data_IF_021608073473
#
_entry.id   IF_021608073473
#
_cell.length_a   1.000
_cell.length_b   1.000
_cell.length_c   1.000
_cell.angle_alpha   90.00
_cell.angle_beta   90.00
_cell.angle_gamma   90.00
#
_symmetry.space_group_name_H-M   'P 1'
#
loop_
_entity.id
_entity.type
_entity.pdbx_description
1 polymer ?
#
# COMPACT_ATOMS: atom_id res chain seq x y z
N UNK A 1 12.81 -3.32 0.39
CA UNK A 1 11.30 -4.30 -0.77
C UNK A 1 12.01 -4.14 -2.23
N UNK A 2 10.97 -5.19 -3.08
CA UNK A 2 11.33 -4.93 -4.26
C UNK A 2 10.09 -5.34 -4.65
N UNK A 3 9.74 -4.94 -5.29
CA UNK A 3 8.65 -5.04 -6.55
C UNK A 3 8.88 -5.65 -8.28
N UNK A 4 7.90 -6.65 -8.31
CA UNK A 4 8.68 -7.38 -9.14
C UNK A 4 7.04 -7.11 -10.31
N UNK A 5 8.04 -6.18 -11.28
CA UNK A 5 7.03 -5.65 -12.69
C UNK A 5 6.79 -6.11 -13.52
N UNK A 6 6.70 -7.66 -13.57
CA UNK A 6 6.72 -8.90 -14.56
C UNK A 6 4.88 -9.07 -13.71
N UNK A 7 4.23 -9.28 -12.60
CA UNK A 7 3.59 -9.92 -12.08
C UNK A 7 2.97 -9.35 -10.75
N UNK A 8 3.33 -8.23 -10.03
CA UNK A 8 3.01 -7.29 -9.14
C UNK A 8 3.58 -8.18 -7.71
N UNK A 9 3.90 -9.00 -7.53
CA UNK A 9 4.77 -9.35 -6.28
C UNK A 9 5.45 -8.44 -5.51
N UNK A 10 5.04 -8.52 -4.04
CA UNK A 10 6.27 -7.65 -3.41
C UNK A 10 7.26 -8.66 -2.43
N UNK A 11 8.57 -8.27 -2.75
CA UNK A 11 9.58 -9.41 -1.41
C UNK A 11 9.70 -8.44 -0.71
N UNK A 12 9.11 -8.40 0.82
CA UNK A 12 9.75 -8.10 2.11
C UNK A 12 11.26 -8.66 2.32
N UNK A 13 12.24 -8.17 2.15
CA UNK A 13 13.66 -8.87 2.14
C UNK A 13 13.90 -8.71 3.85
N UNK A 14 13.40 -8.29 4.66
CA UNK A 14 13.92 -8.47 6.03
C UNK A 14 13.43 -9.85 6.72
N UNK A 15 12.63 -9.93 6.16
CA UNK A 15 11.07 -10.91 6.59
C UNK A 15 10.88 -11.89 5.97
N UNK A 16 12.17 -12.03 4.72
CA UNK A 16 12.08 -13.47 3.71
C UNK A 16 10.68 -13.46 3.14
N UNK A 17 9.76 -12.89 3.02
CA UNK A 17 8.24 -12.53 2.67
C UNK A 17 7.78 -12.43 1.41
N UNK A 18 7.51 -13.07 0.64
CA UNK A 18 6.57 -12.39 -0.80
C UNK A 18 5.06 -12.41 -0.57
N UNK A 19 4.74 -11.19 -1.00
CA UNK A 19 2.77 -11.29 -1.07
C UNK A 19 2.77 -11.43 -2.34
N UNK A 20 2.16 -11.85 -3.14
CA UNK A 20 1.38 -12.09 -4.26
C UNK A 20 -0.14 -11.89 -4.10
N UNK A 21 -0.65 -11.53 -5.62
CA UNK A 21 -2.43 -12.02 -6.03
C UNK A 21 -2.47 -13.60 -5.81
N UNK A 22 -3.49 -13.53 -5.14
CA UNK A 22 -3.94 -14.82 -4.70
C UNK A 22 -3.30 -15.54 -3.58
N UNK A 23 -2.55 -15.12 -3.03
CA UNK A 23 -1.81 -15.52 -2.01
C UNK A 23 -2.86 -16.25 -0.44
N UNK A 24 -2.47 -17.06 0.00
CA UNK A 24 -3.54 -17.78 0.77
C UNK A 24 -3.31 -17.15 2.12
N UNK A 25 -4.36 -17.01 2.72
CA UNK A 25 -4.13 -16.28 4.57
C UNK A 25 -3.34 -17.32 5.39
N UNK A 26 -3.33 -18.65 4.97
CA UNK A 26 -2.79 -19.39 5.96
C UNK A 26 -1.10 -19.27 5.65
N UNK A 27 -0.63 -18.75 4.48
CA UNK A 27 0.82 -19.08 3.71
C UNK A 27 1.10 -17.64 4.29
N UNK A 28 0.36 -16.79 4.52
CA UNK A 28 0.33 -15.22 5.69
C UNK A 28 1.13 -15.65 6.80
N UNK A 29 0.22 -16.34 7.28
CA UNK A 29 0.08 -16.44 8.65
C UNK A 29 1.44 -17.15 9.43
N UNK A 30 1.92 -18.03 8.25
CA UNK A 30 3.40 -18.77 8.13
C UNK A 30 4.91 -17.95 8.10
N UNK A 31 4.37 -16.58 7.63
CA UNK A 31 5.84 -15.77 7.36
C UNK A 31 6.26 -15.09 8.64
N UNK A 32 7.49 -14.57 8.42
CA UNK A 32 7.93 -14.21 9.63
C UNK A 32 7.30 -12.81 10.09
N UNK A 33 6.88 -11.82 8.59
CA UNK A 33 5.93 -10.28 8.40
C UNK A 33 5.48 -10.69 9.37
N UNK A 34 4.01 -11.59 9.35
CA UNK A 34 2.98 -11.35 10.03
C UNK A 34 3.21 -11.92 11.07
N UNK A 35 3.66 -13.16 11.88
CA UNK A 35 4.14 -13.65 13.06
C UNK A 35 4.44 -12.02 13.96
N UNK A 36 5.25 -11.42 13.52
CA UNK A 36 6.24 -10.12 13.78
C UNK A 36 5.16 -8.80 13.97
N UNK A 37 4.87 -8.69 12.56
CA UNK A 37 3.84 -7.14 12.28
C UNK A 37 2.45 -7.03 12.39
N UNK A 38 2.04 -8.21 12.00
CA UNK A 38 0.53 -8.01 12.80
C UNK A 38 -0.07 -7.32 13.63
N UNK A 39 -1.08 -6.69 13.80
CA UNK A 39 -1.16 -5.80 14.36
C UNK A 39 -3.18 -6.31 15.15
N UNK A 40 -4.25 -6.23 13.57
CA UNK A 40 -5.30 -6.39 13.91
C UNK A 40 -5.66 -6.97 12.50
N UNK A 41 -6.70 -7.34 12.67
CA UNK A 41 -8.25 -7.55 11.37
C UNK A 41 -8.96 -6.87 11.52
N UNK A 42 -9.58 -6.34 10.75
CA UNK A 42 -11.13 -5.55 10.39
C UNK A 42 -12.10 -6.72 8.70
N UNK A 43 -13.09 -7.08 9.29
CA UNK A 43 -14.02 -7.60 8.84
C UNK A 43 -14.96 -6.75 8.33
N UNK A 44 -15.53 -6.25 6.86
CA UNK A 44 -15.99 -5.46 6.14
C UNK A 44 -17.62 -6.16 6.06
N UNK A 45 -17.26 -7.45 6.21
CA UNK A 45 -19.10 -7.51 6.33
C UNK A 45 -19.64 -8.03 4.99
N UNK A 46 -18.44 -8.07 3.90
CA UNK A 46 -18.99 -8.25 2.65
C UNK A 46 -17.91 -9.23 1.77
N UNK A 47 -17.61 -10.35 2.88
CA UNK A 47 -16.19 -11.23 2.33
C UNK A 47 -15.21 -10.72 2.27
N UNK A 48 -14.85 -9.53 2.10
CA UNK A 48 -13.47 -8.27 2.56
C UNK A 48 -12.99 -9.21 3.41
N UNK A 49 -12.01 -9.20 3.98
CA UNK A 49 -11.04 -8.98 5.05
C UNK A 49 -9.85 -8.14 5.09
N UNK A 50 -9.21 -6.99 5.90
CA UNK A 50 -8.05 -6.46 5.66
C UNK A 50 -7.29 -6.96 7.03
N UNK A 51 -6.25 -6.73 7.00
CA UNK A 51 -4.98 -7.22 7.92
C UNK A 51 -4.26 -6.15 7.59
N UNK A 52 -3.59 -5.34 8.61
CA UNK A 52 -3.13 -4.36 9.25
C UNK A 52 -2.15 -4.74 9.94
N UNK A 53 -0.60 -4.26 9.65
CA UNK A 53 0.84 -4.49 10.05
C UNK A 53 1.23 -3.06 10.25
N UNK A 54 2.00 -3.34 12.00
CA UNK A 54 2.68 -2.26 12.08
C UNK A 54 4.28 -1.81 11.00
N UNK A 55 4.64 -0.91 11.11
CA UNK A 55 5.59 -0.13 10.52
C UNK A 55 6.94 -0.97 10.50
N UNK A 56 7.65 -1.05 8.96
CA UNK A 56 8.79 -1.64 8.89
C UNK A 56 9.59 -0.35 7.97
N UNK A 57 10.77 -0.57 7.81
CA UNK A 57 11.95 0.60 7.61
C UNK A 57 11.90 -0.46 5.72
N UNK A 58 11.81 0.84 5.24
CA UNK A 58 12.05 0.26 3.85
C UNK A 58 12.40 1.95 3.12
N UNK A 59 13.84 1.48 2.70
CA UNK A 59 14.84 3.00 1.84
C UNK A 59 14.74 4.00 2.41
N UNK A 60 14.69 3.97 3.79
CA UNK A 60 14.74 5.07 4.93
C UNK A 60 13.24 5.61 5.36
N UNK A 61 12.53 4.91 4.52
CA UNK A 61 10.74 5.22 5.06
C UNK A 61 10.36 4.41 5.90
N UNK A 62 9.42 4.79 6.57
CA UNK A 62 8.54 3.96 8.12
C UNK A 62 7.11 3.92 7.03
N UNK A 63 7.24 2.21 6.72
CA UNK A 63 6.32 1.94 5.81
C UNK A 63 5.02 0.72 6.65
N UNK A 64 3.67 1.16 6.26
CA UNK A 64 2.80 0.29 7.15
C UNK A 64 2.55 -0.49 5.90
N UNK A 65 1.55 -1.01 6.36
CA UNK A 65 0.66 -2.29 5.15
C UNK A 65 -0.43 -2.86 5.69
N UNK A 66 -1.75 -2.74 4.71
CA UNK A 66 -2.80 -3.26 4.77
C UNK A 66 -3.02 -3.89 3.70
N UNK A 67 -3.49 -5.49 4.03
CA UNK A 67 -3.86 -6.76 3.35
C UNK A 67 -5.33 -7.03 2.91
N UNK A 68 -5.94 -6.50 1.64
CA UNK A 68 -7.09 -6.97 1.80
C UNK A 68 -7.70 -8.18 0.90
N UNK A 69 -7.82 -9.09 1.94
CA UNK A 69 -8.03 -10.10 1.62
C UNK A 69 -9.79 -10.63 0.86
N UNK A 70 -10.08 -11.03 -0.21
CA UNK A 70 -11.27 -11.68 -0.54
C UNK A 70 -11.61 -13.14 0.00
N UNK A 71 -12.19 -13.34 1.21
CA UNK A 71 -12.28 -14.94 1.60
C UNK A 71 -10.64 -15.27 2.07
N UNK A 72 -10.19 -16.25 1.60
CA UNK A 72 -9.03 -17.05 2.10
C UNK A 72 -7.85 -16.21 0.99
N UNK A 73 -8.01 -15.30 0.32
CA UNK A 73 -7.25 -15.15 -0.72
C UNK A 73 -6.46 -12.94 -0.96
N UNK A 74 -5.24 -13.78 -0.95
CA UNK A 74 -4.84 -11.68 -1.10
C UNK A 74 -5.79 -11.53 -2.33
N UNK A 75 -6.25 -10.33 -2.42
CA UNK A 75 -6.66 -9.60 -3.00
C UNK A 75 -6.20 -8.09 -3.45
N UNK A 76 -5.88 -7.10 -2.43
CA UNK A 76 -4.96 -5.68 -2.95
C UNK A 76 -4.35 -5.49 -1.51
N UNK A 77 -3.04 -4.69 -1.69
CA UNK A 77 -2.11 -4.40 -0.83
C UNK A 77 -2.28 -2.47 -0.79
N UNK A 78 -2.79 -2.32 0.37
CA UNK A 78 -2.28 -0.87 0.86
C UNK A 78 -1.13 -0.83 1.47
N UNK A 79 -0.87 0.79 1.26
CA UNK A 79 0.78 0.94 2.13
C UNK A 79 0.42 2.28 2.13
N UNK A 80 0.74 2.83 3.09
CA UNK A 80 1.32 4.05 3.45
C UNK A 80 2.70 4.32 4.28
N UNK A 81 3.01 5.57 3.76
CA UNK A 81 4.21 5.87 4.40
C UNK A 81 3.86 6.97 5.72
N UNK A 82 5.06 6.87 6.38
CA UNK A 82 4.98 7.52 8.13
C UNK A 82 5.99 8.61 8.27
N UNK A 83 5.84 10.09 8.80
CA UNK A 83 6.86 10.30 9.14
C UNK A 83 6.80 11.05 10.51
N UNK A 84 7.71 11.46 11.41
CA UNK A 84 6.92 12.58 12.70
C UNK A 84 6.47 13.66 12.40
N UNK A 85 6.61 14.37 11.81
CA UNK A 85 5.87 15.45 11.07
C UNK A 85 4.24 15.05 10.55
N UNK A 86 4.14 14.17 10.43
CA UNK A 86 2.63 13.73 9.80
C UNK A 86 1.76 14.56 11.11
N UNK A 87 0.54 14.57 10.94
CA UNK A 87 -0.74 14.39 11.62
C UNK A 87 -0.82 13.13 12.44
N UNK A 88 -0.71 13.80 13.44
CA UNK A 88 -0.88 12.01 14.76
C UNK A 88 -2.38 12.25 14.76
N UNK A 89 -3.17 12.90 14.78
CA UNK A 89 -4.73 13.50 15.29
C UNK A 89 -5.25 14.14 14.53
N UNK A 90 -6.73 14.66 14.33
CA UNK A 90 -7.85 15.89 13.88
C UNK A 90 -6.92 16.72 13.91
N UNK A 91 -6.57 17.04 14.96
CA UNK A 91 -6.11 18.67 15.65
C UNK A 91 -5.17 19.23 15.16
N UNK A 92 -3.83 18.19 15.05
CA UNK A 92 -2.79 18.75 14.08
C UNK A 92 -3.49 18.31 12.63
N UNK A 93 -4.29 17.58 12.14
CA UNK A 93 -4.52 17.62 10.68
C UNK A 93 -4.93 19.21 9.84
N UNK A 94 -4.15 18.70 8.59
CA UNK A 94 -4.48 19.55 7.52
C UNK A 94 -4.19 19.18 6.81
N UNK A 95 -4.69 19.62 5.34
CA UNK A 95 -4.94 19.51 4.48
C UNK A 95 -3.77 19.51 3.42
N UNK A 96 -2.68 20.27 3.82
CA UNK A 96 -1.50 20.54 3.40
C UNK A 96 0.07 19.59 3.82
N UNK A 97 -0.47 19.19 5.39
CA UNK A 97 0.27 17.82 5.81
C UNK A 97 -0.41 16.54 4.89
N UNK A 98 -1.43 16.36 4.70
CA UNK A 98 -1.74 15.18 4.03
C UNK A 98 -1.23 15.55 2.66
N UNK A 99 -1.57 16.67 1.91
CA UNK A 99 -0.77 16.81 0.73
C UNK A 99 0.87 16.11 0.78
N UNK A 100 1.45 16.42 1.49
CA UNK A 100 2.93 16.05 1.82
C UNK A 100 3.06 14.60 1.78
N UNK A 101 2.18 14.00 2.58
CA UNK A 101 2.12 12.44 2.55
C UNK A 101 1.48 11.92 1.35
N UNK A 102 0.94 12.64 0.22
CA UNK A 102 0.77 12.07 -1.27
C UNK A 102 2.30 12.34 -2.10
N UNK A 103 2.28 13.35 -1.83
CA UNK A 103 3.88 13.81 -2.52
C UNK A 103 5.21 13.22 -1.80
N UNK A 104 5.21 12.52 -0.65
CA UNK A 104 6.22 11.47 -0.42
C UNK A 104 5.56 9.65 -1.01
N UNK A 105 4.85 9.58 -0.77
CA UNK A 105 4.13 8.09 -1.26
C UNK A 105 4.43 7.95 -2.94
N UNK A 106 4.43 9.16 -3.30
CA UNK A 106 4.61 9.50 -4.91
C UNK A 106 6.35 9.60 -5.29
N UNK A 107 7.01 9.68 -4.43
CA UNK A 107 8.64 9.44 -4.23
C UNK A 107 8.90 8.44 -4.12
N UNK A 108 8.36 7.68 -3.16
CA UNK A 108 8.76 6.43 -2.67
C UNK A 108 8.56 5.04 -4.11
N UNK A 109 7.24 5.64 -4.26
CA UNK A 109 6.77 4.14 -5.46
C UNK A 109 7.50 4.75 -6.82
N UNK A 110 8.16 5.72 -7.32
CA UNK A 110 9.23 6.22 -8.51
C UNK A 110 10.60 5.78 -7.80
N UNK A 111 10.58 5.35 -6.61
CA UNK A 111 11.69 4.82 -6.06
C UNK A 111 12.13 3.19 -6.16
N UNK A 112 10.56 2.71 -5.17
CA UNK A 112 11.14 1.15 -5.40
C UNK A 112 10.36 0.13 -7.00
N UNK A 113 9.88 1.28 -8.04
CA UNK A 113 9.38 0.34 -9.19
C UNK A 113 10.48 0.88 -9.71
N UNK A 114 11.58 2.51 -9.81
CA UNK A 114 12.30 2.30 -10.68
C UNK A 114 12.19 3.29 -11.85
N UNK A 115 10.70 3.38 -11.99
CA UNK A 115 9.97 4.29 -12.90
C UNK A 115 9.10 5.22 -12.85
N UNK A 116 9.03 6.27 -13.71
CA UNK A 116 8.22 7.28 -13.21
C UNK A 116 6.77 6.93 -13.71
N UNK A 117 5.61 7.28 -13.31
CA UNK A 117 4.51 7.30 -13.06
C UNK A 117 3.96 7.47 -14.46
N UNK A 118 3.12 6.37 -15.03
CA UNK A 118 2.16 6.54 -16.42
C UNK A 118 1.70 7.34 -16.23
N UNK A 119 1.07 8.30 -15.34
CA UNK A 119 -0.53 8.87 -15.21
C UNK A 119 -0.61 9.60 -13.69
N UNK A 120 -0.91 11.04 -14.30
CA UNK A 120 -1.00 11.70 -12.96
C UNK A 120 -2.15 12.51 -13.42
N UNK A 121 -3.08 12.62 -12.42
CA UNK A 121 -4.55 13.36 -12.19
C UNK A 121 -4.32 14.64 -11.25
N UNK A 122 -5.10 15.84 -11.42
CA UNK A 122 -5.47 16.23 -10.51
C UNK A 122 -6.91 16.41 -10.33
N UNK A 123 -8.12 15.77 -11.22
CA UNK A 123 -9.06 15.69 -11.71
C UNK A 123 -9.80 14.61 -11.14
N UNK A 124 -10.82 14.34 -10.63
CA UNK A 124 -11.16 15.31 -9.31
C UNK A 124 -10.41 15.15 -8.07
N UNK A 125 -9.60 14.65 -8.04
CA UNK A 125 -8.92 14.58 -7.02
C UNK A 125 -7.04 14.02 -7.10
N UNK A 126 -6.00 14.53 -7.25
CA UNK A 126 -4.71 14.34 -7.05
C UNK A 126 -4.54 12.79 -6.87
N UNK A 127 -3.81 12.47 -8.39
CA UNK A 127 -3.72 10.75 -8.04
C UNK A 127 -2.34 10.76 -9.08
N UNK A 128 -1.58 9.54 -8.66
CA UNK A 128 -0.48 9.12 -9.56
C UNK A 128 -0.74 7.81 -10.13
N UNK A 129 -0.29 6.95 -11.21
CA UNK A 129 -0.40 5.39 -11.47
C UNK A 129 0.50 5.22 -12.19
N UNK A 130 1.10 3.88 -11.48
CA UNK A 130 2.22 3.19 -12.90
C UNK A 130 0.96 1.58 -13.39
N UNK A 131 0.91 1.78 -14.36
CA UNK A 131 0.34 0.90 -15.35
C UNK A 131 1.25 -0.05 -15.46
N UNK A 132 0.74 -1.42 -15.00
CA UNK A 132 1.57 -2.68 -15.81
C UNK A 132 0.83 -3.94 -16.18
N UNK A 133 0.78 -4.51 -17.04
CA UNK A 133 0.05 -5.74 -17.53
C UNK A 133 -0.52 -6.67 -16.58
N UNK A 134 -0.40 -6.75 -15.11
CA UNK A 134 -0.85 -7.36 -14.74
C UNK A 134 -1.67 -6.76 -13.81
N UNK A 135 -1.75 -5.60 -13.97
CA UNK A 135 -2.35 -3.94 -13.08
C UNK A 135 -1.98 -3.42 -12.88
N UNK A 136 -2.07 -2.46 -11.78
CA UNK A 136 -1.44 -0.88 -11.33
C UNK A 136 -0.77 -0.78 -9.83
N UNK A 137 0.17 -0.21 -9.33
CA UNK A 137 0.70 0.84 -8.37
C UNK A 137 0.05 1.81 -8.54
N UNK A 138 -0.76 2.37 -7.32
CA UNK A 138 -1.05 3.83 -7.48
C UNK A 138 -0.93 4.79 -5.94
N UNK A 139 -1.22 5.94 -5.78
CA UNK A 139 -1.26 6.94 -5.06
C UNK A 139 -2.17 7.77 -5.18
N UNK A 140 -2.90 8.15 -3.92
CA UNK A 140 -4.39 9.04 -3.93
C UNK A 140 -4.45 10.18 -2.86
N UNK A 141 -4.67 11.36 -3.04
CA UNK A 141 -5.70 11.66 -1.97
C UNK A 141 -7.04 11.55 -2.10
N UNK A 142 -7.56 11.12 -1.04
CA UNK A 142 -8.85 10.74 -1.22
C UNK A 142 -9.60 11.98 0.30
N UNK A 143 -10.07 13.08 -0.28
CA UNK A 143 -11.07 13.96 0.76
C UNK A 143 -11.89 13.36 1.23
N UNK A 144 -12.33 12.24 1.05
CA UNK A 144 -13.51 11.64 1.65
C UNK A 144 -13.03 11.22 2.77
N UNK A 145 -11.82 10.70 2.79
CA UNK A 145 -11.13 10.13 3.80
C UNK A 145 -10.25 10.94 4.31
N UNK A 146 -10.26 12.34 3.58
CA UNK A 146 -9.02 13.25 4.21
C UNK A 146 -7.85 12.74 4.44
N UNK A 147 -7.54 11.43 3.74
CA UNK A 147 -5.97 11.08 3.91
C UNK A 147 -5.15 10.33 2.58
N UNK A 148 -4.25 9.97 2.32
CA UNK A 148 -3.13 10.02 1.34
C UNK A 148 -2.86 8.85 1.51
N UNK A 149 -2.90 7.74 0.52
CA UNK A 149 -2.81 6.40 0.46
C UNK A 149 -2.40 5.89 -0.51
N UNK A 150 -1.33 4.71 -0.79
CA UNK A 150 -1.06 3.89 -2.19
C UNK A 150 -1.06 2.40 -2.01
N UNK A 151 -1.27 1.89 -3.22
CA UNK A 151 -1.65 0.42 -3.26
C UNK A 151 -1.36 -0.27 -4.53
N UNK A 152 -1.39 -1.43 -4.39
CA UNK A 152 -1.63 -2.38 -5.43
C UNK A 152 -2.52 -3.03 -5.70
N UNK A 153 -3.25 -2.77 -7.22
CA UNK A 153 -4.20 -3.64 -7.77
C UNK A 153 -4.20 -4.35 -8.54
N UNK A 154 -4.71 -5.56 -8.42
CA UNK A 154 -4.31 -6.60 -9.66
C UNK A 154 -5.34 -6.72 -10.85
N UNK A 155 -6.59 -5.70 -10.58
CA UNK A 155 -7.48 -5.63 -12.13
C UNK A 155 -6.56 -5.24 -13.38
N UNK A 156 -6.25 -6.30 -14.02
CA UNK A 156 -6.00 -5.92 -15.25
C UNK A 156 -7.01 -4.56 -15.77
N UNK A 157 -6.33 -3.70 -16.68
CA UNK A 157 -6.67 -2.87 -17.51
C UNK A 157 -7.31 -3.51 -18.99
N UNK A 158 -8.86 -3.92 -19.24
CA UNK A 158 -8.73 -4.50 -20.21
C UNK A 158 -9.07 -2.78 -21.51
#
# INVERSE_FOLDING_TARGET
MLVNNENGSLKLIEFNTQLYKGMLLEQLKQTDFYKEKYQNRWDVKTGYFWYYFKTIEVESHQLSFSLCFLGDQLHSIHMHTWEKTDAKDWNEWTEEKEMQVFHRNNKFLSLILGVPPTQKKKTPYPSCTFIFPWGSVWSVYDPRSASSFMGISYEEKK
#
